data_IF_276415754927
#
_entry.id   IF_276415754927
#
_cell.length_a   1.000
_cell.length_b   1.000
_cell.length_c   1.000
_cell.angle_alpha   90.00
_cell.angle_beta   90.00
_cell.angle_gamma   90.00
#
_symmetry.space_group_name_H-M   'P 1'
#
loop_
_entity.id
_entity.type
_entity.pdbx_description
1 polymer ?
#
# COMPACT_ATOMS: atom_id res chain seq x y z
N UNK A 1 0.03 -4.77 4.48
CA UNK A 1 0.50 -6.00 4.53
C UNK A 1 1.97 -6.03 4.59
N UNK A 2 2.60 -6.99 4.42
CA UNK A 2 4.01 -6.92 3.97
C UNK A 2 5.14 -7.41 2.91
N UNK A 3 5.28 -6.73 1.96
CA UNK A 3 5.62 -7.50 0.51
C UNK A 3 7.34 -8.25 0.91
N UNK A 4 7.81 -8.79 1.78
CA UNK A 4 8.12 -9.95 1.53
C UNK A 4 7.45 -11.21 2.11
N UNK A 5 6.35 -10.71 2.70
CA UNK A 5 5.28 -12.03 2.77
C UNK A 5 5.07 -12.51 1.37
N UNK A 6 4.52 -11.32 0.51
CA UNK A 6 4.09 -12.13 -1.11
C UNK A 6 5.55 -12.41 -1.63
N UNK A 7 6.37 -11.84 -1.35
CA UNK A 7 7.90 -12.45 -1.98
C UNK A 7 8.28 -13.52 -1.96
N UNK A 8 8.32 -13.80 -0.51
CA UNK A 8 8.36 -15.54 0.18
C UNK A 8 7.35 -16.06 -0.43
N UNK A 9 6.08 -16.22 -0.26
CA UNK A 9 5.03 -16.84 -1.11
C UNK A 9 5.41 -17.22 -2.74
N UNK A 10 5.36 -16.08 -3.02
CA UNK A 10 6.03 -16.58 -4.63
C UNK A 10 7.42 -17.40 -4.98
N UNK A 11 8.43 -17.19 -3.63
CA UNK A 11 9.42 -18.19 -4.25
C UNK A 11 8.93 -19.71 -3.67
N UNK A 12 8.03 -19.81 -2.74
CA UNK A 12 7.48 -21.07 -2.50
C UNK A 12 6.79 -22.02 -3.70
N UNK A 13 5.89 -20.83 -4.45
CA UNK A 13 6.14 -21.65 -5.99
C UNK A 13 6.63 -21.54 -6.99
N UNK A 14 8.15 -21.43 -6.84
CA UNK A 14 8.92 -21.10 -7.82
C UNK A 14 9.21 -20.05 -8.79
N UNK A 15 7.76 -19.13 -8.43
CA UNK A 15 7.67 -17.65 -9.14
C UNK A 15 8.61 -16.65 -8.84
N UNK A 16 10.12 -16.60 -7.81
CA UNK A 16 10.32 -15.77 -7.97
C UNK A 16 10.58 -14.45 -8.65
N UNK A 17 11.35 -14.66 -9.99
CA UNK A 17 11.37 -13.89 -10.74
C UNK A 17 10.46 -13.12 -11.96
N UNK A 18 8.91 -13.52 -11.32
CA UNK A 18 7.59 -13.13 -12.01
C UNK A 18 7.01 -12.57 -10.63
N UNK A 19 7.84 -12.55 -9.63
CA UNK A 19 6.82 -11.82 -8.65
C UNK A 19 6.37 -10.30 -8.82
N UNK A 20 7.11 -9.26 -9.24
CA UNK A 20 7.05 -7.81 -9.37
C UNK A 20 5.50 -7.70 -10.22
N UNK A 21 5.48 -8.60 -11.80
CA UNK A 21 4.74 -8.54 -12.19
C UNK A 21 3.05 -9.53 -11.74
N UNK A 22 3.23 -10.11 -11.19
CA UNK A 22 2.32 -11.26 -10.22
C UNK A 22 1.82 -9.64 -8.95
N UNK A 23 2.64 -9.22 -8.13
CA UNK A 23 1.98 -8.39 -7.57
C UNK A 23 1.37 -7.38 -8.22
N UNK A 24 2.08 -6.83 -9.45
CA UNK A 24 1.17 -5.56 -10.19
C UNK A 24 -0.10 -6.28 -11.26
N UNK A 25 -0.27 -7.54 -10.86
CA UNK A 25 -1.86 -8.08 -11.68
C UNK A 25 -2.63 -8.33 -10.13
N UNK A 26 -2.31 -8.78 -9.78
CA UNK A 26 -2.63 -9.05 -8.00
C UNK A 26 -3.88 -7.30 -7.40
N UNK A 27 -2.75 -6.36 -7.58
CA UNK A 27 -3.22 -4.83 -7.25
C UNK A 27 -4.54 -4.34 -8.23
N UNK A 28 -4.65 -5.03 -8.99
CA UNK A 28 -5.89 -4.64 -10.15
C UNK A 28 -7.11 -5.86 -9.68
N UNK A 29 -6.90 -6.52 -8.64
CA UNK A 29 -8.15 -7.42 -8.53
C UNK A 29 -9.24 -7.10 -7.97
N UNK A 30 -9.56 -5.54 -7.09
CA UNK A 30 -10.50 -5.11 -6.96
C UNK A 30 -11.42 -4.67 -8.53
N UNK A 31 -10.72 -4.24 -8.94
CA UNK A 31 -10.70 -3.43 -10.19
C UNK A 31 -11.39 -4.33 -11.40
N UNK A 32 -10.61 -5.52 -11.76
CA UNK A 32 -10.72 -6.57 -12.44
C UNK A 32 -11.19 -7.85 -12.21
N UNK A 33 -11.39 -8.08 -11.12
CA UNK A 33 -11.85 -9.31 -10.35
C UNK A 33 -11.15 -10.40 -10.77
N UNK A 34 -11.28 -11.26 -9.88
CA UNK A 34 -10.49 -12.80 -9.85
C UNK A 34 -10.15 -13.84 -11.08
N UNK A 35 -11.40 -13.53 -11.53
CA UNK A 35 -10.99 -14.52 -13.29
C UNK A 35 -10.04 -13.61 -14.31
N UNK A 36 -10.15 -12.44 -14.29
CA UNK A 36 -9.38 -11.81 -15.12
C UNK A 36 -8.00 -11.57 -14.66
N UNK A 37 -7.72 -11.38 -13.47
CA UNK A 37 -6.59 -11.37 -12.62
C UNK A 37 -5.98 -13.20 -13.11
N UNK A 38 -7.04 -13.64 -12.85
CA UNK A 38 -6.31 -15.57 -13.28
C UNK A 38 -6.19 -15.52 -14.64
N UNK A 39 -6.55 -14.48 -15.63
CA UNK A 39 -6.68 -15.13 -17.22
C UNK A 39 -5.25 -14.21 -17.38
N UNK A 40 -4.87 -13.19 -16.97
CA UNK A 40 -3.74 -12.29 -16.96
C UNK A 40 -2.37 -13.45 -16.31
N UNK A 41 -2.72 -14.11 -14.70
CA UNK A 41 -1.69 -14.69 -14.68
C UNK A 41 -0.94 -15.96 -15.28
N UNK A 42 -2.27 -16.88 -15.53
CA UNK A 42 -1.79 -18.11 -17.01
C UNK A 42 -1.65 -17.50 -18.04
N UNK A 43 -2.06 -16.68 -18.96
CA UNK A 43 -2.27 -15.92 -20.05
C UNK A 43 -0.64 -15.50 -20.20
N UNK A 44 -0.65 -13.70 -19.78
CA UNK A 44 0.43 -12.87 -20.20
C UNK A 44 1.77 -13.39 -19.25
N UNK A 45 1.51 -13.85 -17.86
CA UNK A 45 2.66 -13.91 -17.11
C UNK A 45 3.30 -15.24 -17.31
N UNK A 46 2.11 -16.58 -17.76
CA UNK A 46 2.36 -18.05 -17.99
C UNK A 46 2.79 -18.91 -16.71
N UNK A 47 2.32 -18.59 -15.89
CA UNK A 47 1.67 -19.02 -14.19
C UNK A 47 0.99 -20.38 -14.98
N UNK A 48 1.50 -21.37 -14.09
CA UNK A 48 0.83 -22.48 -13.86
C UNK A 48 -0.85 -22.14 -13.51
N UNK A 49 -1.63 -22.75 -14.20
CA UNK A 49 -3.15 -22.79 -13.69
C UNK A 49 -3.42 -22.99 -12.22
N UNK A 50 -2.62 -24.35 -11.24
CA UNK A 50 -2.64 -24.51 -10.23
C UNK A 50 -2.41 -23.28 -9.39
N UNK A 51 -0.91 -22.95 -10.07
CA UNK A 51 0.18 -21.73 -9.06
C UNK A 51 -1.01 -20.50 -8.77
N UNK A 52 -1.68 -19.95 -9.84
CA UNK A 52 -2.91 -19.02 -10.13
C UNK A 52 -4.12 -19.09 -9.22
N UNK A 53 -4.13 -20.33 -8.81
CA UNK A 53 -5.69 -20.65 -7.93
C UNK A 53 -4.92 -20.59 -6.53
N UNK A 54 -3.59 -21.13 -6.66
CA UNK A 54 -2.98 -21.21 -4.94
C UNK A 54 -2.72 -19.27 -4.88
N UNK A 55 -2.44 -18.35 -5.42
CA UNK A 55 -2.17 -17.34 -5.44
C UNK A 55 -3.26 -16.34 -4.93
N UNK A 56 -4.61 -16.52 -5.71
CA UNK A 56 -5.88 -16.01 -5.83
C UNK A 56 -6.10 -16.47 -3.79
N UNK A 57 -6.40 -18.20 -3.79
CA UNK A 57 -6.76 -18.25 -2.48
C UNK A 57 -6.02 -17.21 -1.49
N UNK A 58 -4.03 -17.06 -1.34
CA UNK A 58 -3.62 -16.84 -0.83
C UNK A 58 -4.00 -15.40 -0.13
N UNK A 59 -4.18 -14.52 -1.13
CA UNK A 59 -4.69 -12.86 -1.36
C UNK A 59 -6.11 -12.98 -0.66
N UNK A 60 -6.89 -13.97 -1.02
CA UNK A 60 -8.49 -13.85 -0.37
C UNK A 60 -8.32 -14.23 1.12
N UNK A 61 -6.73 -14.90 1.53
CA UNK A 61 -6.90 -14.69 3.14
C UNK A 61 -7.62 -13.66 3.99
N UNK A 62 -8.70 -13.19 4.77
CA UNK A 62 -9.14 -12.46 5.15
C UNK A 62 -9.88 -12.60 7.02
N UNK A 63 -10.52 -11.75 7.12
CA UNK A 63 -11.29 -11.85 8.48
C UNK A 63 -10.21 -10.78 9.62
N UNK A 64 -10.87 -11.04 10.96
CA UNK A 64 -10.05 -10.10 11.70
C UNK A 64 -8.81 -10.50 11.89
N UNK A 65 -7.92 -10.03 12.30
CA UNK A 65 -6.36 -9.28 12.63
C UNK A 65 -5.60 -10.51 12.85
N UNK A 66 -5.84 -11.10 13.67
CA UNK A 66 -5.50 -12.41 14.38
C UNK A 66 -6.05 -13.37 13.68
N UNK A 67 -7.15 -13.95 12.97
CA UNK A 67 -7.18 -14.36 11.89
C UNK A 67 -6.17 -15.09 10.99
N UNK A 68 -5.99 -13.95 10.27
CA UNK A 68 -5.36 -13.36 9.10
C UNK A 68 -3.21 -13.78 9.60
N UNK A 69 -3.40 -13.48 10.55
CA UNK A 69 -1.90 -13.30 11.29
C UNK A 69 -2.06 -15.37 11.70
N UNK A 70 -3.03 -15.45 12.05
CA UNK A 70 -2.92 -17.01 12.31
C UNK A 70 -2.68 -17.82 11.12
N UNK A 71 -3.08 -18.00 10.17
CA UNK A 71 -3.14 -18.46 8.81
C UNK A 71 -2.08 -17.98 8.27
N UNK A 72 -1.62 -16.93 8.53
CA UNK A 72 0.03 -16.82 7.72
C UNK A 72 1.10 -17.69 8.66
N UNK A 73 0.83 -17.96 9.80
CA UNK A 73 1.66 -18.64 10.34
C UNK A 73 1.81 -19.92 10.01
N UNK A 74 0.46 -20.59 9.43
CA UNK A 74 0.48 -22.16 8.46
C UNK A 74 1.95 -21.77 7.11
N UNK A 75 2.13 -21.13 7.18
CA UNK A 75 3.24 -21.46 6.12
C UNK A 75 4.40 -20.70 6.99
N UNK A 76 4.63 -20.52 8.02
CA UNK A 76 5.96 -20.42 8.60
C UNK A 76 7.07 -21.94 8.16
N UNK A 77 8.05 -21.55 8.04
CA UNK A 77 9.15 -22.40 8.02
C UNK A 77 9.48 -22.97 7.00
N UNK A 78 8.85 -22.57 5.59
CA UNK A 78 8.55 -22.63 3.99
C UNK A 78 9.28 -21.71 3.42
N UNK A 79 9.71 -20.54 3.78
CA UNK A 79 10.54 -19.85 3.19
C UNK A 79 11.51 -18.42 4.10
N UNK A 80 12.56 -18.13 4.39
CA UNK A 80 13.16 -17.27 4.70
C UNK A 80 12.92 -15.60 4.81
N UNK A 81 12.15 -15.42 3.59
CA UNK A 81 11.86 -13.81 3.29
C UNK A 81 10.67 -13.96 3.34
N UNK A 82 9.45 -14.89 4.15
CA UNK A 82 8.33 -15.14 4.39
C UNK A 82 8.07 -14.84 6.01
N UNK A 83 8.78 -15.94 6.35
CA UNK A 83 8.97 -15.76 7.83
C UNK A 83 9.36 -14.47 8.67
N UNK A 84 10.73 -13.70 7.57
CA UNK A 84 10.96 -12.22 8.01
C UNK A 84 9.91 -11.24 8.28
N UNK A 85 9.06 -11.40 6.83
CA UNK A 85 8.43 -10.63 6.55
C UNK A 85 6.51 -10.76 7.63
N UNK A 86 6.79 -12.08 8.36
CA UNK A 86 5.58 -12.35 8.81
C UNK A 86 5.94 -11.71 10.41
N UNK A 87 6.91 -11.84 10.88
CA UNK A 87 7.63 -11.15 12.30
C UNK A 87 7.54 -9.53 12.04
N UNK A 88 8.30 -9.19 11.18
CA UNK A 88 7.64 -7.56 10.88
C UNK A 88 6.46 -7.11 10.86
N UNK A 89 5.47 -8.12 10.10
CA UNK A 89 4.23 -7.60 10.37
C UNK A 89 2.99 -8.04 11.53
N UNK A 90 3.59 -8.76 12.08
CA UNK A 90 3.40 -9.48 14.02
C UNK A 90 4.01 -8.05 14.77
N UNK A 91 5.21 -7.72 14.01
CA UNK A 91 5.46 -6.65 15.03
C UNK A 91 4.77 -5.32 14.95
N UNK A 92 4.26 -4.68 13.52
CA UNK A 92 3.95 -4.01 13.52
C UNK A 92 2.14 -4.09 14.10
N UNK A 93 1.79 -5.00 13.61
CA UNK A 93 0.29 -5.26 14.64
C UNK A 93 0.51 -5.05 16.01
N UNK A 94 1.63 -5.67 16.53
CA UNK A 94 1.65 -5.61 18.20
C UNK A 94 1.80 -3.87 18.88
N UNK A 95 2.68 -3.02 17.79
CA UNK A 95 3.18 -1.73 18.00
C UNK A 95 2.06 -1.10 17.93
N UNK A 96 0.98 -0.87 16.76
CA UNK A 96 -0.66 -0.08 16.75
C UNK A 96 -1.00 -0.31 18.32
N UNK A 97 -1.24 -1.45 18.54
CA UNK A 97 -2.00 -1.62 19.94
C UNK A 97 -1.47 -1.16 21.19
N UNK A 98 0.06 -1.37 20.84
CA UNK A 98 0.85 -0.24 21.85
C UNK A 98 0.57 1.29 21.81
N UNK A 99 0.53 1.92 20.98
CA UNK A 99 0.09 2.98 20.42
C UNK A 99 -1.16 3.51 20.52
N UNK A 100 -2.08 2.48 21.09
CA UNK A 100 -3.25 3.00 21.58
C UNK A 100 -4.19 2.96 19.92
N UNK A 101 -3.73 2.13 18.99
CA UNK A 101 -4.54 2.32 18.13
C UNK A 101 -5.75 1.40 17.97
N UNK A 102 -7.12 1.72 17.57
CA UNK A 102 -8.40 0.56 18.09
C UNK A 102 -8.48 -0.20 17.15
N UNK A 103 -8.26 -1.80 17.39
CA UNK A 103 -8.55 -2.88 16.81
C UNK A 103 -9.25 -2.76 15.34
N UNK A 104 -10.37 -1.94 15.10
CA UNK A 104 -11.45 -1.85 13.90
C UNK A 104 -10.46 -0.44 13.51
N UNK A 105 -9.78 0.02 13.35
CA UNK A 105 -9.26 1.27 12.96
C UNK A 105 -8.17 1.09 12.00
N UNK A 106 -7.30 -0.70 11.90
CA UNK A 106 -6.65 -1.21 10.98
C UNK A 106 -6.89 -2.63 10.48
N UNK A 107 -6.73 -2.75 9.50
CA UNK A 107 -6.76 -4.38 8.76
C UNK A 107 -5.59 -4.57 8.56
N UNK A 108 -4.99 -5.85 8.53
CA UNK A 108 -3.74 -7.08 7.68
C UNK A 108 -4.95 -7.51 6.28
N UNK A 109 -4.01 -6.85 5.23
CA UNK A 109 -4.83 -6.88 4.03
C UNK A 109 -4.17 -7.63 3.04
N UNK A 110 -3.81 -9.07 2.67
CA UNK A 110 -2.84 -9.29 1.51
C UNK A 110 -3.05 -8.70 0.01
N UNK A 111 -3.96 -8.39 -0.26
CA UNK A 111 -4.06 -7.31 -1.27
C UNK A 111 -3.70 -6.34 -1.88
N UNK A 112 -2.89 -5.77 -0.34
CA UNK A 112 -2.39 -4.52 -0.97
C UNK A 112 -0.80 -5.10 -1.18
N UNK A 113 -0.72 -5.28 -2.55
CA UNK A 113 0.76 -5.54 -3.12
C UNK A 113 0.94 -4.07 -3.88
N UNK A 114 0.11 -2.86 -3.60
CA UNK A 114 0.49 -1.83 -4.54
C UNK A 114 1.66 -1.14 -4.19
N UNK A 115 2.54 -0.22 -4.65
CA UNK A 115 3.32 0.30 -3.94
C UNK A 115 4.81 0.38 -5.55
N UNK A 116 5.28 1.79 -4.89
CA UNK A 116 6.82 1.98 -5.90
C UNK A 116 7.49 0.80 -5.51
N UNK A 117 7.90 0.52 -6.89
CA UNK A 117 9.10 -1.30 -6.36
C UNK A 117 9.96 -1.17 -5.83
N UNK A 118 10.28 0.06 -5.05
CA UNK A 118 11.14 0.55 -4.10
C UNK A 118 10.78 0.19 -2.73
N UNK A 119 9.71 -0.47 -2.21
CA UNK A 119 9.16 -0.73 -1.02
C UNK A 119 9.82 -2.09 -0.97
N UNK A 120 10.65 -2.43 0.48
CA UNK A 120 10.88 -3.71 0.83
C UNK A 120 10.41 -4.25 2.20
N UNK A 121 9.46 -3.78 2.68
CA UNK A 121 9.05 -4.56 3.71
C UNK A 121 7.41 -4.02 3.74
N UNK A 122 7.11 -3.56 5.12
CA UNK A 122 5.56 -3.07 5.45
C UNK A 122 5.25 -2.24 4.21
N UNK A 123 4.00 -2.23 4.27
CA UNK A 123 3.05 -1.10 3.28
C UNK A 123 1.97 -1.20 3.59
N UNK A 124 1.27 0.09 3.53
CA UNK A 124 0.20 0.45 4.08
C UNK A 124 -0.85 1.53 3.23
N UNK A 125 -1.89 0.98 3.36
CA UNK A 125 -3.18 2.94 2.41
C UNK A 125 -4.30 2.41 3.86
N UNK A 126 -4.42 4.07 3.76
CA UNK A 126 -5.93 4.82 4.47
C UNK A 126 -6.63 5.14 3.62
N UNK A 127 -7.75 4.83 3.88
CA UNK A 127 -8.91 5.03 3.26
C UNK A 127 -9.48 5.59 4.43
N UNK A 128 -11.21 6.33 4.21
CA UNK A 128 -12.00 7.01 5.18
C UNK A 128 -13.08 6.23 5.24
N UNK A 129 -13.57 4.90 6.76
CA UNK A 129 -14.78 4.47 6.80
C UNK A 129 -15.67 4.69 6.53
N UNK A 130 -16.14 6.18 6.13
CA UNK A 130 -17.26 6.76 5.90
C UNK A 130 -17.04 6.86 4.78
N UNK A 131 -16.28 6.76 3.65
CA UNK A 131 -16.18 7.15 2.41
C UNK A 131 -15.63 6.35 1.53
N UNK A 132 -15.19 4.98 1.68
CA UNK A 132 -14.70 4.24 0.89
C UNK A 132 -14.50 3.92 -0.60
N UNK A 133 -15.41 4.11 -1.52
CA UNK A 133 -15.69 4.57 -2.84
C UNK A 133 -14.74 5.76 -3.39
N UNK A 134 -13.96 6.19 -2.00
CA UNK A 134 -12.98 7.59 -2.25
C UNK A 134 -11.45 7.00 -2.69
N UNK A 135 -11.14 5.61 -2.18
CA UNK A 135 -10.29 4.82 -1.86
C UNK A 135 -9.12 5.60 -0.95
N UNK A 136 -7.77 5.19 -1.67
CA UNK A 136 -6.67 5.46 -0.48
C UNK A 136 -6.44 7.03 -0.61
N UNK A 137 -6.62 7.87 0.81
CA UNK A 137 -6.27 9.03 0.78
C UNK A 137 -4.84 9.11 1.48
N UNK A 138 -4.58 8.20 1.74
CA UNK A 138 -2.70 8.31 2.30
C UNK A 138 -2.43 6.79 2.23
N UNK A 139 -1.11 6.69 1.74
CA UNK A 139 0.31 5.54 1.37
C UNK A 139 0.91 5.65 1.36
N UNK A 140 2.02 4.70 2.04
CA UNK A 140 3.06 4.67 2.69
C UNK A 140 4.08 3.43 2.41
N UNK A 141 5.12 3.20 2.71
CA UNK A 141 5.61 1.43 3.13
C UNK A 141 7.33 2.11 3.87
N UNK A 142 8.17 0.89 4.62
CA UNK A 142 9.30 0.64 4.31
C UNK A 142 9.99 0.47 2.92
N UNK A 143 11.30 1.13 3.14
CA UNK A 143 12.27 0.83 1.76
C UNK A 143 13.60 0.94 2.83
N UNK A 144 14.30 0.27 2.29
CA UNK A 144 15.60 0.09 2.93
C UNK A 144 16.54 0.37 1.47
N UNK A 145 16.68 0.18 0.29
CA UNK A 145 17.40 0.60 -0.64
C UNK A 145 17.57 1.89 -1.47
N UNK A 146 16.09 2.33 -1.21
CA UNK A 146 16.24 4.11 -1.75
C UNK A 146 17.69 4.94 -1.63
N UNK A 147 18.15 4.78 -0.63
CA UNK A 147 19.21 5.82 -0.49
C UNK A 147 20.50 5.33 -1.72
N UNK A 148 20.68 4.06 -2.03
CA UNK A 148 22.09 3.08 -2.64
C UNK A 148 21.81 4.17 -4.25
N UNK A 149 20.71 4.45 -4.98
CA UNK A 149 20.79 5.34 -6.05
C UNK A 149 21.12 6.61 -5.40
N UNK A 150 21.80 7.13 -4.75
CA UNK A 150 22.44 8.46 -4.13
C UNK A 150 23.61 7.99 -3.22
N UNK A 151 23.80 7.39 -2.65
CA UNK A 151 25.06 7.02 -1.60
C UNK A 151 25.37 5.53 -1.21
N UNK A 152 26.84 5.31 -1.20
CA UNK A 152 26.97 3.79 -0.92
C UNK A 152 26.78 3.77 0.56
N UNK A 153 25.55 4.35 1.60
CA UNK A 153 25.24 4.02 2.52
C UNK A 153 23.80 3.60 2.57
N UNK A 154 23.46 2.60 3.05
CA UNK A 154 22.45 1.88 3.88
C UNK A 154 21.54 2.74 4.52
N UNK A 155 20.66 3.16 4.45
CA UNK A 155 19.82 4.02 5.02
C UNK A 155 18.39 3.56 4.70
N UNK A 156 17.79 2.82 5.42
CA UNK A 156 16.00 2.43 5.54
C UNK A 156 15.37 3.30 5.78
N UNK A 157 14.40 3.62 5.59
CA UNK A 157 13.83 4.46 5.73
C UNK A 157 11.73 3.86 5.34
N UNK A 158 11.50 4.68 6.28
CA UNK A 158 9.88 4.49 6.20
C UNK A 158 8.99 5.90 5.62
N UNK A 159 8.44 5.94 4.45
CA UNK A 159 7.37 7.40 4.28
C UNK A 159 5.97 6.95 3.81
N UNK A 160 5.46 8.25 3.75
CA UNK A 160 3.99 8.55 4.43
C UNK A 160 3.61 9.58 3.37
N UNK A 161 2.63 9.40 2.65
CA UNK A 161 2.41 10.16 1.16
C UNK A 161 0.69 10.38 1.67
N UNK A 162 0.42 11.63 1.35
CA UNK A 162 -1.05 12.31 1.80
C UNK A 162 -1.56 12.73 0.71
N UNK A 163 -2.78 12.38 0.42
CA UNK A 163 -3.72 12.87 -1.21
C UNK A 163 -4.06 14.04 -0.55
N UNK A 164 -3.54 15.00 -0.23
CA UNK A 164 -3.87 16.43 -0.05
C UNK A 164 -5.24 17.17 -0.58
N UNK A 165 -4.57 17.12 -2.33
CA UNK A 165 -6.04 17.37 -3.08
C UNK A 165 -7.25 16.31 -2.66
N UNK A 166 -7.17 15.25 -2.80
CA UNK A 166 -8.24 14.34 -2.96
C UNK A 166 -8.93 14.50 -1.50
N UNK A 167 -8.10 14.73 -0.41
CA UNK A 167 -8.70 14.81 1.24
C UNK A 167 -9.25 15.90 1.29
N UNK A 168 -8.69 17.20 1.02
CA UNK A 168 -9.36 18.43 0.80
C UNK A 168 -10.72 18.92 -0.21
N UNK A 169 -10.66 18.02 -1.19
CA UNK A 169 -11.91 17.67 -2.24
C UNK A 169 -12.93 16.94 -1.51
N UNK A 170 -12.97 15.92 -0.84
CA UNK A 170 -14.00 15.27 -0.18
C UNK A 170 -14.45 15.78 0.88
N UNK A 171 -13.98 16.50 1.93
CA UNK A 171 -14.22 16.94 2.99
C UNK A 171 -14.80 18.72 2.54
N UNK A 172 -14.35 18.90 1.53
CA UNK A 172 -15.56 19.80 0.79
C UNK A 172 -16.51 19.51 0.15
N UNK A 173 -16.93 18.83 -0.69
CA UNK A 173 -18.04 18.18 -0.51
C UNK A 173 -18.94 17.48 0.50
N UNK A 174 -17.81 17.31 1.74
CA UNK A 174 -19.03 16.36 2.68
C UNK A 174 -19.69 17.94 3.09
N UNK A 175 -18.93 18.98 3.35
CA UNK A 175 -19.59 20.08 4.34
C UNK A 175 -18.71 20.23 5.64
N UNK A 176 -17.57 19.41 5.66
CA UNK A 176 -16.41 19.20 6.69
C UNK A 176 -15.37 20.60 7.00
N UNK A 177 -15.50 20.91 6.06
CA UNK A 177 -14.51 22.68 5.58
C UNK A 177 -14.80 23.63 6.55
N UNK A 178 -14.21 24.05 7.48
CA UNK A 178 -14.46 25.33 8.19
C UNK A 178 -15.20 26.45 7.17
N UNK A 179 -16.02 27.05 6.96
CA UNK A 179 -16.76 28.14 6.57
C UNK A 179 -15.65 29.23 6.67
N UNK A 180 -15.49 29.17 7.55
CA UNK A 180 -14.79 31.02 7.75
C UNK A 180 -13.53 30.86 7.69
N UNK A 181 -12.85 29.42 6.90
CA UNK A 181 -11.45 29.54 6.93
C UNK A 181 -11.27 30.36 5.46
N UNK A 182 -10.12 31.34 5.11
CA UNK A 182 -10.29 32.34 4.26
C UNK A 182 -9.74 31.47 2.94
N UNK A 183 -10.23 31.56 1.93
CA UNK A 183 -9.87 30.93 0.98
C UNK A 183 -9.50 31.49 -0.09
N UNK A 184 -8.43 32.47 0.49
CA UNK A 184 -7.13 32.83 -0.24
C UNK A 184 -6.59 33.96 0.69
N UNK A 185 -4.90 33.68 0.19
CA UNK A 185 -4.17 34.23 1.38
C UNK A 185 -4.16 35.71 1.00
N UNK A 186 -4.83 36.48 0.60
CA UNK A 186 -4.49 38.24 -0.23
C UNK A 186 -5.98 38.42 -0.54
N UNK A 187 -6.94 39.63 -0.28
CA UNK A 187 -7.58 40.06 -0.75
C UNK A 187 -7.92 40.61 -2.43
N UNK A 188 -6.91 40.49 -2.81
CA UNK A 188 -6.12 41.26 -4.17
C UNK A 188 -5.01 41.34 -4.34
N UNK A 189 -4.86 40.35 -5.88
CA UNK A 189 -3.39 39.72 -6.26
C UNK A 189 -3.53 40.73 -7.61
N UNK A 190 -1.84 40.84 -7.66
CA UNK A 190 -1.52 42.02 -8.51
C UNK A 190 -0.68 41.38 -9.44
N UNK A 191 -0.65 41.19 -10.42
CA UNK A 191 -0.27 40.36 -11.32
C UNK A 191 0.62 41.08 -12.39
N UNK A 192 2.09 41.30 -12.28
CA UNK A 192 2.85 42.29 -13.72
C UNK A 192 3.00 41.70 -14.16
N UNK A 193 2.55 42.19 -15.31
CA UNK A 193 2.66 41.48 -17.02
C UNK A 193 4.03 42.54 -17.24
N UNK A 194 5.03 42.91 -16.47
CA UNK A 194 6.18 43.05 -16.86
C UNK A 194 7.26 43.19 -16.28
N UNK A 195 8.68 42.90 -16.58
CA UNK A 195 9.79 42.55 -16.11
C UNK A 195 10.35 43.88 -14.76
N UNK A 196 9.40 44.94 -15.56
CA UNK A 196 9.99 46.10 -14.07
C UNK A 196 8.67 46.12 -13.30
N UNK A 197 8.89 46.11 -12.08
CA UNK A 197 8.50 45.57 -11.16
C UNK A 197 7.99 47.15 -10.17
N UNK A 198 8.66 48.34 -11.11
CA UNK A 198 9.08 49.56 -10.06
C UNK A 198 7.06 50.32 -10.06
N UNK A 199 6.21 50.09 -11.04
CA UNK A 199 5.01 50.58 -10.78
C UNK A 199 4.00 49.43 -9.75
N UNK A 200 4.42 48.65 -9.24
CA UNK A 200 3.84 47.09 -8.90
C UNK A 200 3.26 47.56 -7.31
#
# INVERSE_FOLDING_TARGET
NNRKILNGFYAMLGLTEKSGDIMRTVDKLDKIGPEKVKAILTGDLTVAPSDADEILKFIAISGGNDAVLSALEGYRGRNEIFDQGLEELNTVVRYLADFGVPAENFAVDLTIARGLDYYTGTVYETTLLDHPEIGSVCSGGRYDNLAEYYTDRQLPGAGISIGLTRLFYVLGEQGMLNPDLPTAPADVLILPMTEDLSAA
#
